data_IF_543249230808
#
_entry.id   IF_543249230808
#
_cell.length_a   1.000
_cell.length_b   1.000
_cell.length_c   1.000
_cell.angle_alpha   90.00
_cell.angle_beta   90.00
_cell.angle_gamma   90.00
#
_symmetry.space_group_name_H-M   'P 1'
#
loop_
_entity.id
_entity.type
_entity.pdbx_description
1 polymer ?
#
# COMPACT_ATOMS: atom_id res chain seq x y z
N UNK A 1 -33.13 61.63 1.54
CA UNK A 1 -31.81 62.35 2.06
C UNK A 1 -30.92 61.02 1.52
N UNK A 2 -30.19 61.36 0.88
CA UNK A 2 -28.54 59.80 1.29
C UNK A 2 -28.10 60.06 2.40
N UNK A 3 -28.08 59.27 2.87
CA UNK A 3 -27.51 58.43 4.19
C UNK A 3 -25.94 59.02 3.90
N UNK A 4 -25.36 59.69 4.80
CA UNK A 4 -23.63 59.55 4.79
C UNK A 4 -23.41 59.30 5.92
N UNK A 5 -21.88 58.66 6.35
CA UNK A 5 -20.89 58.58 7.36
C UNK A 5 -19.78 59.23 6.93
N UNK A 6 -18.95 59.32 8.33
CA UNK A 6 -17.61 59.87 8.19
C UNK A 6 -16.62 59.07 8.27
N UNK A 7 -15.32 58.98 7.27
CA UNK A 7 -14.66 57.91 6.99
C UNK A 7 -13.78 57.56 8.05
N UNK A 8 -13.78 56.70 8.60
CA UNK A 8 -12.76 56.62 9.80
C UNK A 8 -11.52 56.80 9.64
N UNK A 9 -11.17 56.98 8.38
CA UNK A 9 -9.36 56.72 8.50
C UNK A 9 -8.70 58.18 8.22
N UNK A 10 -9.86 59.23 7.28
CA UNK A 10 -9.57 60.53 6.31
C UNK A 10 -10.43 61.68 7.03
N UNK A 11 -11.36 61.29 7.85
CA UNK A 11 -12.54 62.03 8.33
C UNK A 11 -13.39 62.80 7.67
N UNK A 12 -12.76 62.71 6.54
CA UNK A 12 -14.36 63.49 5.48
C UNK A 12 -15.74 62.43 5.68
N UNK A 13 -16.59 63.62 5.17
CA UNK A 13 -18.10 62.79 4.90
C UNK A 13 -18.29 61.95 3.81
N UNK A 14 -18.64 60.65 3.31
CA UNK A 14 -19.20 59.93 2.13
C UNK A 14 -20.69 60.04 2.22
N UNK A 15 -21.03 59.46 0.86
CA UNK A 15 -22.58 58.94 0.67
C UNK A 15 -22.10 57.21 1.33
N UNK A 16 -23.17 56.80 2.16
CA UNK A 16 -23.63 55.40 2.43
C UNK A 16 -23.05 54.67 1.56
N UNK A 17 -23.40 54.37 0.47
CA UNK A 17 -23.55 53.51 -0.41
C UNK A 17 -22.15 53.57 -1.30
N UNK A 18 -21.32 54.00 -0.95
CA UNK A 18 -19.94 54.47 -1.57
C UNK A 18 -18.78 53.59 -0.35
N UNK A 19 -19.35 53.80 0.68
CA UNK A 19 -18.28 52.86 1.91
C UNK A 19 -18.04 51.54 2.06
N UNK A 20 -17.07 51.34 2.92
CA UNK A 20 -16.77 49.62 3.21
C UNK A 20 -16.66 49.93 4.32
N UNK A 21 -17.41 48.90 4.72
CA UNK A 21 -17.67 48.19 6.13
C UNK A 21 -16.11 47.62 6.43
N UNK A 22 -15.44 47.86 7.28
CA UNK A 22 -14.11 46.63 8.00
C UNK A 22 -14.07 46.88 9.20
N UNK A 23 -13.86 45.88 10.15
CA UNK A 23 -13.96 45.40 11.61
C UNK A 23 -14.40 46.38 12.03
N UNK A 24 -15.80 46.69 11.84
CA UNK A 24 -16.92 47.61 12.66
C UNK A 24 -16.91 49.23 11.87
N UNK A 25 -15.47 49.49 11.13
CA UNK A 25 -15.28 50.77 11.37
C UNK A 25 -15.62 51.10 9.41
N UNK A 26 -16.10 52.61 8.80
CA UNK A 26 -16.53 53.38 7.47
C UNK A 26 -15.03 53.99 7.05
N UNK A 27 -14.98 53.08 6.03
CA UNK A 27 -13.96 53.50 5.49
C UNK A 27 -14.46 54.17 3.85
N UNK A 28 -14.44 55.11 2.88
CA UNK A 28 -14.00 55.59 1.56
C UNK A 28 -13.66 54.54 0.83
N UNK A 29 -14.12 54.52 -0.17
CA UNK A 29 -13.20 53.73 -1.61
C UNK A 29 -11.73 54.00 -1.21
N UNK A 30 -11.23 55.11 -1.47
CA UNK A 30 -9.72 55.35 -1.44
C UNK A 30 -8.79 55.01 -0.17
N UNK A 31 -9.46 54.92 1.01
CA UNK A 31 -8.82 54.47 1.82
C UNK A 31 -9.13 53.07 2.10
N UNK A 32 -10.01 52.12 1.92
CA UNK A 32 -10.33 50.75 2.09
C UNK A 32 -9.25 50.44 0.90
N UNK A 33 -9.44 50.83 -0.38
CA UNK A 33 -8.50 50.49 -1.43
C UNK A 33 -6.55 50.45 -0.96
N UNK A 34 -6.70 51.02 -0.33
CA UNK A 34 -4.85 51.56 0.29
C UNK A 34 -4.74 50.95 1.58
N UNK A 35 -5.61 50.78 2.40
CA UNK A 35 -5.15 50.31 3.78
C UNK A 35 -5.69 48.66 4.25
N UNK A 36 -6.59 48.22 3.46
CA UNK A 36 -7.47 46.94 3.45
C UNK A 36 -6.98 45.87 2.52
N UNK A 37 -6.58 44.87 2.43
CA UNK A 37 -6.52 43.50 1.70
C UNK A 37 -8.10 42.49 2.04
N UNK A 38 -8.21 41.83 1.07
CA UNK A 38 -9.42 40.28 1.19
C UNK A 38 -8.39 39.14 1.53
N UNK A 39 -9.07 38.84 2.72
CA UNK A 39 -8.73 37.43 3.11
C UNK A 39 -9.48 36.59 1.88
N UNK A 40 -8.08 35.28 1.57
CA UNK A 40 -8.42 34.60 0.53
C UNK A 40 -9.43 33.35 0.75
N UNK A 41 -9.41 33.21 1.87
CA UNK A 41 -10.33 32.31 2.33
C UNK A 41 -11.74 32.75 2.92
N UNK A 42 -11.52 33.03 3.62
CA UNK A 42 -13.92 34.03 3.83
C UNK A 42 -13.63 35.04 3.29
N UNK A 43 -12.78 35.63 2.26
CA UNK A 43 -13.40 37.08 1.14
C UNK A 43 -14.00 38.09 2.33
N UNK A 44 -13.67 37.80 3.43
CA UNK A 44 -13.73 39.04 4.25
C UNK A 44 -12.41 40.32 4.11
N UNK A 45 -13.04 41.75 3.94
CA UNK A 45 -12.11 42.32 4.07
C UNK A 45 -11.36 42.91 5.65
N UNK A 46 -10.46 43.32 5.05
CA UNK A 46 -9.62 43.61 6.85
C UNK A 46 -8.22 44.35 6.55
N UNK A 47 -7.95 45.22 8.02
CA UNK A 47 -6.74 45.84 8.04
C UNK A 47 -5.28 44.95 7.30
N UNK A 48 -5.08 45.48 6.55
CA UNK A 48 -3.50 44.94 6.06
C UNK A 48 -2.43 45.01 7.33
N UNK A 49 -2.78 45.48 8.27
CA UNK A 49 -1.82 45.13 9.40
C UNK A 49 -2.27 44.19 9.86
N UNK A 50 -3.94 43.47 9.98
CA UNK A 50 -4.26 42.31 10.82
C UNK A 50 -4.10 41.43 9.48
N UNK A 51 -3.17 41.36 8.66
CA UNK A 51 -3.28 40.24 7.87
C UNK A 51 -1.97 39.65 7.98
N UNK A 52 -2.80 37.97 7.98
CA UNK A 52 -0.98 36.98 7.57
C UNK A 52 -0.83 36.71 6.51
N UNK A 53 0.46 36.68 5.63
CA UNK A 53 0.75 37.00 3.99
C UNK A 53 1.80 36.19 3.61
N UNK A 54 1.71 35.87 2.54
CA UNK A 54 3.04 35.38 1.75
C UNK A 54 3.16 35.26 0.31
N UNK A 55 4.12 34.66 -0.34
CA UNK A 55 3.84 35.09 -1.70
C UNK A 55 2.70 34.44 -2.45
N UNK A 56 1.97 33.66 -1.54
CA UNK A 56 0.44 33.16 -2.41
C UNK A 56 -0.87 33.06 -1.45
N UNK A 57 -1.06 33.57 -0.84
CA UNK A 57 -2.03 33.75 0.24
C UNK A 57 -2.13 35.07 0.90
N UNK A 58 -2.96 36.00 1.48
CA UNK A 58 -3.15 36.83 2.19
C UNK A 58 -4.56 36.61 3.11
N UNK A 59 -4.35 36.52 4.52
CA UNK A 59 -5.45 35.62 5.12
C UNK A 59 -5.56 36.50 6.39
N UNK A 60 -6.82 36.92 7.28
CA UNK A 60 -6.99 37.06 8.35
C UNK A 60 -6.53 35.59 9.25
N UNK A 61 -6.34 37.08 10.79
CA UNK A 61 -6.00 36.02 11.64
C UNK A 61 -6.64 34.88 12.15
N UNK A 62 -8.15 34.95 12.14
CA UNK A 62 -9.25 33.70 12.38
C UNK A 62 -8.70 33.07 11.21
N UNK A 63 -8.59 32.63 9.90
CA UNK A 63 -8.52 31.85 9.28
C UNK A 63 -7.37 31.41 9.34
N UNK A 64 -6.16 31.97 9.06
CA UNK A 64 -4.76 31.49 9.32
C UNK A 64 -4.81 30.54 10.76
N UNK A 65 -5.41 30.95 11.61
CA UNK A 65 -4.82 30.22 13.33
C UNK A 65 -6.34 28.86 13.21
N UNK A 66 -6.95 28.70 12.43
CA UNK A 66 -7.94 27.72 12.08
C UNK A 66 -7.88 26.63 11.01
N UNK A 67 -7.43 27.50 9.97
CA UNK A 67 -7.06 26.50 8.69
C UNK A 67 -5.61 26.36 7.98
N UNK A 68 -5.07 27.26 8.17
CA UNK A 68 -3.11 27.27 8.08
C UNK A 68 -2.50 26.92 8.79
N UNK A 69 -1.21 27.39 8.39
CA UNK A 69 0.44 27.12 9.08
C UNK A 69 1.17 27.40 8.38
N UNK A 70 2.63 28.17 8.82
CA UNK A 70 3.52 28.13 8.37
C UNK A 70 4.44 27.06 8.32
N UNK A 71 4.82 26.77 7.08
CA UNK A 71 6.17 25.54 7.27
C UNK A 71 7.22 26.13 8.07
N UNK A 72 7.94 24.75 8.58
CA UNK A 72 9.13 25.54 9.64
C UNK A 72 10.29 25.89 9.02
N UNK A 73 10.74 25.05 7.74
CA UNK A 73 12.02 25.48 7.01
C UNK A 73 11.96 26.43 6.06
N UNK A 74 10.80 26.65 5.87
CA UNK A 74 10.74 27.88 4.42
C UNK A 74 9.57 28.95 4.74
N UNK A 75 8.80 29.19 6.00
CA UNK A 75 7.72 30.28 6.21
C UNK A 75 6.59 30.02 5.03
N UNK A 76 6.53 29.30 4.39
CA UNK A 76 5.51 29.21 3.69
C UNK A 76 4.14 28.88 4.19
N UNK A 77 2.91 29.65 3.90
CA UNK A 77 1.55 29.38 4.51
C UNK A 77 1.27 28.82 3.53
N UNK A 78 1.06 27.23 4.42
CA UNK A 78 0.22 25.80 4.05
C UNK A 78 -1.07 25.64 4.81
N UNK A 79 -1.87 25.49 3.65
CA UNK A 79 -3.42 24.64 4.51
C UNK A 79 -2.67 23.53 5.69
N UNK A 80 -3.64 23.43 6.14
CA UNK A 80 -3.06 22.51 7.32
C UNK A 80 -3.67 21.11 7.43
N UNK A 81 -4.40 20.85 6.33
CA UNK A 81 -5.19 19.19 5.29
C UNK A 81 -4.18 19.05 4.59
N UNK A 82 -2.89 19.98 4.21
CA UNK A 82 -1.76 19.52 3.63
C UNK A 82 -0.45 19.66 4.17
N UNK A 83 0.02 19.89 5.18
CA UNK A 83 0.93 20.26 5.96
C UNK A 83 0.94 18.66 6.10
N UNK A 84 2.87 18.45 6.29
CA UNK A 84 3.02 17.24 6.44
C UNK A 84 3.28 17.48 8.28
N UNK A 85 3.56 16.54 9.32
CA UNK A 85 4.00 16.79 10.65
C UNK A 85 5.21 15.98 11.25
N UNK A 86 6.21 16.19 11.61
CA UNK A 86 7.13 15.41 12.03
C UNK A 86 6.48 15.39 13.79
N UNK A 87 7.33 14.31 14.46
CA UNK A 87 7.24 14.19 15.79
C UNK A 87 7.19 14.84 16.87
N UNK A 88 7.36 16.14 16.57
CA UNK A 88 7.93 17.14 17.66
C UNK A 88 6.55 19.08 17.14
N UNK A 89 5.67 18.09 16.25
CA UNK A 89 4.42 19.27 16.05
C UNK A 89 4.80 19.67 14.77
N UNK A 90 5.67 19.89 14.28
CA UNK A 90 6.28 20.57 13.43
C UNK A 90 5.89 20.50 11.91
N UNK A 91 5.31 21.50 11.36
CA UNK A 91 4.43 21.43 9.99
C UNK A 91 5.25 21.62 8.60
N UNK A 92 5.23 21.23 7.91
CA UNK A 92 6.29 21.22 6.48
C UNK A 92 5.61 20.96 5.71
N UNK A 93 5.95 22.26 4.36
CA UNK A 93 5.27 21.75 3.13
C UNK A 93 5.50 20.91 2.38
N UNK A 94 4.96 20.55 1.20
CA UNK A 94 5.47 18.95 0.69
C UNK A 94 6.52 18.81 0.23
N UNK A 95 7.94 20.16 -0.14
CA UNK A 95 8.94 19.80 -0.97
C UNK A 95 10.11 20.18 0.53
N UNK A 96 9.98 21.13 1.62
CA UNK A 96 10.69 20.50 2.50
C UNK A 96 10.72 19.06 3.43
N UNK A 97 9.41 18.63 3.41
CA UNK A 97 9.09 16.81 4.15
C UNK A 97 9.82 16.10 3.41
N UNK A 98 9.80 16.04 2.14
CA UNK A 98 10.70 15.22 0.78
C UNK A 98 12.03 15.86 1.35
N UNK A 99 12.51 16.54 1.77
CA UNK A 99 14.30 16.92 1.69
C UNK A 99 14.47 16.82 3.20
N UNK A 100 13.69 16.84 4.19
CA UNK A 100 14.17 16.59 5.74
C UNK A 100 13.68 15.30 6.03
N UNK A 101 12.80 14.90 5.61
CA UNK A 101 12.47 13.34 6.72
C UNK A 101 12.89 12.02 5.76
N UNK A 102 12.53 10.83 6.39
CA UNK A 102 13.37 9.47 5.79
C UNK A 102 12.29 8.39 6.29
N UNK A 103 11.53 8.95 5.74
CA UNK A 103 10.13 7.77 5.81
C UNK A 103 10.38 6.47 5.30
N UNK A 104 10.84 6.61 4.09
CA UNK A 104 11.39 5.67 2.95
C UNK A 104 12.58 5.26 3.67
N UNK A 105 12.42 3.81 4.02
CA UNK A 105 13.56 3.05 4.63
C UNK A 105 14.37 2.18 3.44
N UNK A 106 15.72 2.51 3.84
CA UNK A 106 16.41 1.28 2.89
C UNK A 106 16.44 -0.18 2.86
N UNK A 107 16.15 -1.04 1.97
CA UNK A 107 15.74 -2.20 1.27
C UNK A 107 16.39 -2.99 2.84
N UNK A 108 17.17 -3.30 3.26
CA UNK A 108 17.74 -4.12 4.39
C UNK A 108 17.63 -3.45 5.76
N UNK A 109 15.94 -2.26 5.81
CA UNK A 109 15.38 -2.27 7.04
C UNK A 109 14.55 -3.12 7.69
N UNK A 110 14.74 -3.63 8.77
CA UNK A 110 13.24 -4.65 9.86
C UNK A 110 13.31 -3.83 10.71
N UNK A 111 11.98 -3.03 10.83
CA UNK A 111 11.23 -2.81 12.15
C UNK A 111 11.01 -3.38 13.28
N UNK A 112 11.06 -3.49 14.67
CA UNK A 112 10.34 -4.69 15.67
C UNK A 112 8.94 -4.83 15.09
N UNK A 113 8.46 -6.25 15.00
CA UNK A 113 7.56 -6.47 14.08
C UNK A 113 6.06 -6.71 15.19
N UNK A 114 5.39 -5.92 14.50
CA UNK A 114 3.81 -6.21 15.45
C UNK A 114 3.25 -7.25 14.55
N UNK A 115 2.79 -8.09 15.21
CA UNK A 115 1.91 -9.10 14.85
C UNK A 115 0.08 -8.90 14.96
N UNK A 116 -0.28 -9.03 13.84
CA UNK A 116 -2.00 -8.72 13.63
C UNK A 116 -2.79 -9.94 13.53
N UNK A 117 -3.69 -10.03 14.23
CA UNK A 117 -4.75 -11.09 14.50
C UNK A 117 -4.26 -12.22 15.40
N UNK A 118 -5.13 -13.30 15.32
CA UNK A 118 -4.84 -14.55 16.28
C UNK A 118 -4.44 -15.65 15.91
N UNK A 119 -3.83 -16.21 16.04
CA UNK A 119 -2.95 -17.33 15.47
C UNK A 119 -1.09 -17.61 15.35
N UNK A 120 -1.02 -18.71 14.41
CA UNK A 120 0.17 -18.79 14.98
C UNK A 120 0.66 -18.69 13.15
N UNK A 121 -0.07 -18.83 12.41
CA UNK A 121 -0.16 -18.97 10.07
C UNK A 121 -0.29 -16.81 10.29
N UNK A 122 0.97 -16.45 9.83
CA UNK A 122 1.25 -15.39 9.67
C UNK A 122 1.85 -14.79 8.50
N UNK A 123 1.03 -14.11 7.73
CA UNK A 123 1.66 -13.57 6.29
C UNK A 123 2.36 -12.03 6.30
N UNK A 124 3.15 -12.21 5.98
CA UNK A 124 4.18 -10.39 5.61
C UNK A 124 3.80 -10.33 4.08
N UNK A 125 3.35 -9.45 3.89
CA UNK A 125 3.58 -8.81 2.05
C UNK A 125 4.30 -7.99 1.82
N UNK A 126 5.12 -7.96 0.63
CA UNK A 126 6.14 -7.10 0.35
C UNK A 126 5.42 -6.51 -1.05
N UNK A 127 4.96 -5.43 -1.59
CA UNK A 127 3.92 -5.15 -2.34
C UNK A 127 5.03 -4.17 -2.87
N UNK A 128 5.35 -3.81 -4.66
CA UNK A 128 6.10 -3.16 -5.15
C UNK A 128 5.60 -2.58 -6.04
N UNK A 129 5.63 -1.44 -6.28
CA UNK A 129 5.02 -0.15 -7.23
C UNK A 129 6.02 0.87 -7.40
N UNK A 130 5.90 1.48 -8.83
CA UNK A 130 6.59 2.00 -9.21
C UNK A 130 6.13 3.26 -10.70
N UNK A 131 6.68 4.17 -11.13
CA UNK A 131 6.64 5.17 -11.88
C UNK A 131 6.05 6.39 -11.42
N UNK A 132 5.71 6.23 -9.65
CA UNK A 132 5.47 7.28 -8.93
C UNK A 132 6.03 8.16 -8.39
N UNK A 133 7.32 7.63 -8.40
CA UNK A 133 8.61 8.49 -7.72
C UNK A 133 8.94 8.20 -6.27
N UNK A 134 10.36 7.87 -5.61
CA UNK A 134 10.74 7.85 -4.65
C UNK A 134 11.00 8.78 -3.34
N UNK A 135 9.76 9.04 -3.48
CA UNK A 135 8.69 10.61 -2.53
C UNK A 135 8.19 10.36 -1.34
N UNK A 136 8.94 10.95 -0.51
CA UNK A 136 8.28 11.16 0.61
C UNK A 136 6.88 11.25 1.40
N UNK A 137 6.48 12.75 0.62
CA UNK A 137 5.13 13.00 0.40
C UNK A 137 4.08 11.96 0.39
N UNK A 138 4.58 11.42 -1.26
CA UNK A 138 3.64 9.80 -1.91
C UNK A 138 3.64 9.02 -0.43
N UNK A 139 4.98 8.46 -0.19
CA UNK A 139 5.01 7.04 0.98
C UNK A 139 4.37 8.17 2.26
N UNK A 140 4.13 8.86 2.77
CA UNK A 140 3.31 9.30 3.78
C UNK A 140 1.53 9.25 3.79
N UNK A 141 1.43 10.16 2.51
CA UNK A 141 0.02 9.62 2.03
C UNK A 141 -0.59 8.51 2.34
N UNK A 142 0.60 7.40 1.88
CA UNK A 142 0.07 5.54 1.66
C UNK A 142 0.42 5.36 3.28
N UNK A 143 1.23 5.70 4.44
CA UNK A 143 1.00 5.31 5.58
C UNK A 143 0.03 5.64 6.43
N UNK A 144 -0.47 6.73 6.29
CA UNK A 144 -1.64 7.71 7.05
C UNK A 144 -2.95 7.02 6.59
N UNK A 145 -2.84 6.45 5.51
CA UNK A 145 -4.46 5.43 5.41
C UNK A 145 -3.89 3.60 5.71
N UNK A 146 -2.97 3.62 6.00
CA UNK A 146 -2.34 2.13 6.05
C UNK A 146 -2.10 1.85 7.41
N UNK A 147 -2.09 3.35 8.50
CA UNK A 147 -1.43 3.29 9.73
C UNK A 147 -2.08 3.82 10.79
N UNK A 148 -3.51 4.43 10.10
CA UNK A 148 -4.37 4.97 10.94
C UNK A 148 -4.73 4.74 11.79
N UNK A 149 -5.44 3.75 12.36
CA UNK A 149 -5.90 2.94 13.40
C UNK A 149 -4.77 1.39 13.95
N UNK A 150 -4.03 1.34 13.02
CA UNK A 150 -3.23 0.21 14.01
C UNK A 150 -1.27 0.60 13.24
N UNK A 151 -0.23 -0.28 13.37
CA UNK A 151 0.71 -0.13 12.92
C UNK A 151 1.06 -1.42 11.94
N UNK A 152 0.59 -1.02 10.74
CA UNK A 152 0.52 -2.46 10.00
C UNK A 152 1.46 -2.23 8.51
N UNK A 153 1.89 -1.13 8.43
CA UNK A 153 3.11 -1.06 7.01
C UNK A 153 3.58 0.20 6.93
N UNK A 154 4.75 -0.27 6.71
CA UNK A 154 5.95 0.72 6.53
C UNK A 154 6.97 0.66 4.95
N UNK A 155 7.60 1.59 4.39
CA UNK A 155 8.21 1.39 3.49
C UNK A 155 9.56 1.23 2.91
N UNK A 156 9.94 1.13 1.87
CA UNK A 156 11.58 0.62 1.61
C UNK A 156 11.75 1.10 0.41
N UNK A 157 12.98 1.40 -0.53
CA UNK A 157 13.35 1.06 -1.24
C UNK A 157 13.74 -0.12 -2.44
N UNK A 158 13.48 -0.63 -3.09
CA UNK A 158 13.94 -1.92 -3.74
C UNK A 158 14.74 -1.71 -4.34
N UNK A 159 15.87 -2.43 -4.92
CA UNK A 159 16.77 -2.11 -5.90
C UNK A 159 16.39 -2.53 -7.39
N UNK A 160 15.03 -3.03 -7.35
CA UNK A 160 14.62 -3.61 -8.83
C UNK A 160 13.42 -2.52 -9.26
N UNK A 161 13.32 -1.62 -8.77
CA UNK A 161 12.58 0.10 -8.94
C UNK A 161 13.37 0.80 -9.51
N UNK A 162 12.96 1.35 -10.52
CA UNK A 162 13.30 2.36 -11.42
C UNK A 162 13.30 3.98 -10.11
N UNK A 163 11.73 3.84 -10.01
CA UNK A 163 11.02 5.32 -8.91
C UNK A 163 10.26 5.24 -8.59
N UNK A 164 10.47 3.87 -7.43
CA UNK A 164 9.15 3.35 -7.14
C UNK A 164 9.43 3.00 -5.33
N UNK A 165 8.11 2.40 -4.64
CA UNK A 165 7.94 2.01 -3.42
C UNK A 165 7.98 0.65 -3.54
N UNK A 166 8.61 0.02 -2.20
CA UNK A 166 8.12 -1.38 -1.69
C UNK A 166 7.38 -1.02 -0.34
N UNK A 167 6.21 -1.48 -0.46
CA UNK A 167 4.99 -1.09 0.56
C UNK A 167 4.98 -3.01 1.40
N UNK A 168 5.78 -2.70 2.44
CA UNK A 168 5.64 -3.72 3.47
C UNK A 168 4.71 -4.57 4.47
N UNK A 169 4.27 -4.86 4.92
CA UNK A 169 3.66 -5.10 6.13
C UNK A 169 3.91 -5.93 7.01
N UNK A 170 3.29 -5.49 8.22
CA UNK A 170 3.80 -6.53 9.57
C UNK A 170 2.93 -7.49 9.05
N UNK A 171 3.46 -8.66 9.96
CA UNK A 171 2.43 -9.56 9.81
C UNK A 171 1.07 -10.32 10.41
N UNK A 172 0.47 -10.46 9.47
CA UNK A 172 -0.73 -10.29 9.23
C UNK A 172 -1.47 -11.83 9.30
N UNK A 173 -2.46 -12.43 9.91
CA UNK A 173 -3.41 -13.27 9.51
C UNK A 173 -4.11 -12.67 7.96
N UNK A 174 -4.69 -14.28 7.68
CA UNK A 174 -5.15 -13.72 6.45
C UNK A 174 -6.88 -13.04 6.63
N UNK A 175 -6.93 -13.21 7.94
CA UNK A 175 -8.68 -12.81 8.58
C UNK A 175 -8.65 -11.14 8.38
N UNK A 176 -6.83 -10.64 9.25
CA UNK A 176 -6.62 -9.61 9.05
C UNK A 176 -6.16 -8.52 7.97
N UNK A 177 -5.36 -8.95 6.75
CA UNK A 177 -5.11 -8.87 5.37
C UNK A 177 -6.67 -8.93 4.64
N UNK A 178 -7.85 -9.42 5.01
CA UNK A 178 -8.88 -9.68 4.18
C UNK A 178 -9.80 -8.33 4.86
N UNK A 179 -10.01 -8.17 5.88
CA UNK A 179 -10.67 -7.59 6.77
C UNK A 179 -10.26 -6.23 7.23
N UNK A 180 -9.50 -6.27 7.94
CA UNK A 180 -8.57 -4.85 9.07
C UNK A 180 -7.78 -4.08 8.21
N UNK A 181 -6.83 -4.94 7.32
CA UNK A 181 -6.00 -4.32 6.39
C UNK A 181 -6.53 -3.29 5.32
N UNK A 182 -6.75 -1.86 5.57
CA UNK A 182 -7.43 -0.97 4.37
C UNK A 182 -6.88 -1.30 2.90
N UNK A 183 -6.25 -2.17 2.43
CA UNK A 183 -5.72 -2.21 1.02
C UNK A 183 -6.87 -1.71 -0.16
N UNK A 184 -8.09 -1.57 0.04
CA UNK A 184 -8.43 -1.02 -0.81
C UNK A 184 -8.35 0.48 -0.67
N UNK A 185 -8.17 0.71 0.52
CA UNK A 185 -7.83 2.68 0.21
C UNK A 185 -6.28 2.91 -0.09
N UNK A 186 -5.41 1.76 0.00
CA UNK A 186 -3.99 2.32 -0.20
C UNK A 186 -3.63 1.99 -1.66
N UNK A 187 -4.11 1.16 -2.12
CA UNK A 187 -4.65 0.66 -3.44
C UNK A 187 -5.05 1.91 -4.66
N UNK A 188 -5.88 2.32 -4.13
CA UNK A 188 -7.04 3.34 -4.73
C UNK A 188 -5.57 4.81 -4.45
N UNK A 189 -5.25 5.07 -3.60
CA UNK A 189 -4.53 5.74 -3.78
C UNK A 189 -2.86 6.11 -4.26
N UNK A 190 -2.32 4.51 -3.84
CA UNK A 190 -1.46 4.16 -5.14
C UNK A 190 -1.50 5.24 -6.80
N UNK A 191 -2.67 4.13 -7.08
CA UNK A 191 -3.46 4.56 -8.43
C UNK A 191 -3.77 5.83 -8.92
N UNK A 192 -3.83 6.39 -8.05
CA UNK A 192 -4.38 8.18 -7.78
C UNK A 192 -3.13 8.95 -7.92
N UNK A 193 -2.38 8.32 -7.20
CA UNK A 193 -0.69 9.16 -7.42
C UNK A 193 -0.08 8.92 -8.80
N UNK A 194 -0.26 7.78 -9.49
CA UNK A 194 0.28 7.89 -10.67
C UNK A 194 1.17 6.15 -10.78
N UNK A 195 1.03 5.60 -9.27
CA UNK A 195 2.03 4.33 -9.06
C UNK A 195 1.01 3.45 -10.13
N UNK A 196 2.35 3.00 -10.86
CA UNK A 196 1.81 1.17 -11.42
C UNK A 196 2.70 0.09 -10.34
N UNK A 197 2.32 -1.13 -10.84
CA UNK A 197 3.14 -2.43 -10.69
C UNK A 197 2.81 -3.27 -11.54
N UNK A 198 1.16 -4.01 -11.87
CA UNK A 198 2.02 -5.22 -12.59
C UNK A 198 2.51 -4.50 -13.67
N UNK A 199 1.99 -3.12 -14.39
CA UNK A 199 2.41 -2.54 -15.83
C UNK A 199 3.61 -1.55 -15.65
N UNK A 200 4.17 -1.95 -14.77
CA UNK A 200 5.69 -1.60 -14.78
C UNK A 200 6.63 -2.41 -15.42
N UNK A 201 6.13 -3.66 -15.37
CA UNK A 201 6.59 -4.94 -15.59
C UNK A 201 7.90 -5.40 -14.68
N UNK A 202 8.70 -4.55 -14.12
CA UNK A 202 9.32 -5.50 -12.58
C UNK A 202 8.78 -5.54 -11.70
N UNK A 203 8.03 -5.24 -11.12
CA UNK A 203 7.31 -5.32 -9.93
C UNK A 203 6.87 -6.12 -9.15
N UNK A 204 7.02 -7.29 -8.44
CA UNK A 204 7.01 -7.96 -7.72
C UNK A 204 5.65 -7.96 -6.15
N UNK A 205 4.86 -9.28 -5.97
CA UNK A 205 4.23 -9.10 -4.89
C UNK A 205 4.94 -10.44 -4.25
N UNK A 206 5.80 -10.67 -2.95
CA UNK A 206 6.09 -11.51 -2.28
C UNK A 206 5.01 -11.46 -0.83
N UNK A 207 5.08 -12.96 -1.00
CA UNK A 207 4.29 -13.09 0.68
C UNK A 207 5.18 -14.01 1.41
N UNK A 208 5.39 -13.50 2.75
CA UNK A 208 6.64 -14.59 3.43
C UNK A 208 5.35 -15.15 4.18
N UNK A 209 5.62 -15.94 4.64
CA UNK A 209 4.65 -17.01 5.21
C UNK A 209 5.20 -17.59 6.86
N UNK A 210 4.89 -17.17 8.08
CA UNK A 210 5.93 -17.33 9.49
C UNK A 210 6.30 -19.10 9.02
N UNK A 211 7.18 -19.33 9.68
CA UNK A 211 7.71 -20.93 9.44
C UNK A 211 6.61 -21.86 10.25
N UNK A 212 5.93 -21.29 11.68
CA UNK A 212 5.28 -21.37 12.61
C UNK A 212 4.18 -22.25 12.34
N UNK A 213 3.58 -21.61 11.16
CA UNK A 213 2.58 -22.12 9.90
C UNK A 213 2.92 -22.97 9.72
N UNK A 214 3.72 -24.15 9.40
CA UNK A 214 4.15 -24.83 9.04
C UNK A 214 4.26 -26.21 10.24
N UNK A 215 4.89 -26.14 11.45
CA UNK A 215 4.66 -26.56 12.62
C UNK A 215 5.35 -25.85 13.63
N UNK A 216 5.05 -27.07 14.58
CA UNK A 216 5.83 -26.30 16.22
C UNK A 216 7.44 -26.88 16.37
N UNK A 217 7.30 -27.89 15.79
CA UNK A 217 8.71 -28.35 15.52
C UNK A 217 9.70 -28.29 14.60
N UNK A 218 10.89 -28.17 14.43
CA UNK A 218 11.76 -28.22 13.46
C UNK A 218 11.18 -29.07 12.14
N UNK A 219 11.21 -30.81 12.55
CA UNK A 219 10.98 -32.04 11.68
C UNK A 219 9.87 -31.60 11.35
N UNK A 220 8.53 -30.96 12.09
CA UNK A 220 7.03 -30.66 11.50
C UNK A 220 7.25 -29.52 10.25
N UNK A 221 8.02 -28.33 10.26
CA UNK A 221 8.16 -27.40 9.27
C UNK A 221 8.80 -28.18 8.51
N UNK A 222 10.09 -28.83 8.66
CA UNK A 222 10.78 -29.26 7.20
C UNK A 222 9.92 -30.41 6.81
N UNK A 223 9.05 -31.28 7.18
CA UNK A 223 8.10 -31.96 6.21
C UNK A 223 6.96 -31.22 5.50
N UNK A 224 6.26 -30.06 6.22
CA UNK A 224 5.09 -29.66 5.87
C UNK A 224 6.05 -28.51 4.36
N UNK A 225 7.34 -27.83 4.65
CA UNK A 225 7.58 -27.38 3.38
C UNK A 225 8.22 -27.85 2.41
N UNK A 226 8.66 -29.00 2.70
CA UNK A 226 9.25 -30.07 1.59
C UNK A 226 7.50 -30.72 1.12
N UNK A 227 6.67 -30.38 1.18
CA UNK A 227 5.20 -30.85 0.65
C UNK A 227 5.09 -29.78 -0.15
N UNK A 228 5.12 -28.27 0.48
CA UNK A 228 5.17 -26.97 -0.27
C UNK A 228 5.85 -27.25 -1.17
N UNK A 229 7.35 -27.18 -1.10
CA UNK A 229 8.01 -27.03 -2.51
C UNK A 229 7.71 -28.07 -3.45
N UNK A 230 7.50 -29.37 -3.32
CA UNK A 230 6.92 -30.34 -4.05
C UNK A 230 5.61 -30.20 -4.82
N UNK A 231 5.11 -29.41 -4.19
CA UNK A 231 3.65 -29.05 -5.13
C UNK A 231 3.77 -27.72 -5.79
N UNK A 232 4.31 -26.70 -5.84
CA UNK A 232 5.31 -25.69 -6.40
C UNK A 232 5.69 -26.31 -7.85
N UNK A 233 6.49 -27.05 -7.70
CA UNK A 233 7.16 -27.53 -8.70
C UNK A 233 6.13 -28.56 -9.48
N UNK A 234 5.33 -29.49 -9.10
CA UNK A 234 4.09 -30.25 -9.70
C UNK A 234 3.29 -29.50 -9.97
N UNK A 235 3.16 -28.40 -9.48
CA UNK A 235 1.72 -27.69 -10.53
C UNK A 235 2.62 -26.36 -10.96
N UNK A 236 3.51 -26.36 -11.56
CA UNK A 236 4.18 -25.23 -11.84
C UNK A 236 3.89 -24.63 -12.81
N UNK A 237 3.24 -24.96 -14.02
CA UNK A 237 2.55 -24.97 -15.23
C UNK A 237 1.36 -23.67 -14.99
N UNK A 238 0.32 -23.95 -13.94
CA UNK A 238 -0.93 -23.66 -13.16
C UNK A 238 -0.38 -22.39 -12.14
N UNK A 239 0.86 -22.74 -11.49
CA UNK A 239 0.94 -21.84 -10.79
C UNK A 239 2.04 -20.32 -11.79
N UNK A 240 2.54 -20.52 -12.80
CA UNK A 240 3.23 -19.66 -13.58
C UNK A 240 2.13 -19.02 -14.11
N UNK A 241 0.97 -18.85 -14.49
CA UNK A 241 -0.20 -19.25 -15.16
C UNK A 241 -0.71 -18.33 -14.36
N UNK A 242 -0.88 -18.34 -13.04
CA UNK A 242 -1.65 -17.34 -11.86
C UNK A 242 -0.56 -16.44 -11.65
N UNK A 243 0.60 -17.05 -11.44
CA UNK A 243 1.55 -15.33 -10.80
C UNK A 243 1.29 -14.17 -12.31
N UNK A 244 1.23 -14.29 -13.03
CA UNK A 244 1.21 -13.46 -14.24
C UNK A 244 2.94 -12.92 -14.77
N UNK A 245 3.57 -14.37 -14.45
CA UNK A 245 4.89 -13.78 -15.01
C UNK A 245 4.86 -14.55 -16.13
N UNK A 246 5.81 -14.45 -17.15
CA UNK A 246 6.28 -14.80 -17.94
C UNK A 246 7.46 -16.22 -17.60
N UNK A 247 7.73 -17.42 -17.93
CA UNK A 247 8.88 -18.07 -18.09
C UNK A 247 10.57 -17.24 -17.65
N UNK A 248 10.42 -16.47 -18.67
CA UNK A 248 12.05 -15.73 -18.57
C UNK A 248 11.87 -14.49 -17.12
N UNK A 249 10.55 -13.89 -17.06
CA UNK A 249 10.49 -13.58 -15.29
C UNK A 249 11.26 -14.23 -14.55
N UNK A 250 10.40 -15.41 -14.26
CA UNK A 250 10.67 -16.55 -13.25
C UNK A 250 11.92 -16.76 -13.32
N UNK A 251 12.51 -16.91 -14.34
CA UNK A 251 14.17 -17.43 -14.64
C UNK A 251 14.93 -16.52 -13.80
N UNK A 252 14.84 -15.09 -13.76
CA UNK A 252 15.10 -14.05 -13.67
C UNK A 252 15.21 -13.77 -11.77
N UNK A 253 14.07 -13.65 -11.75
CA UNK A 253 13.45 -13.11 -10.46
C UNK A 253 13.26 -13.98 -9.42
N UNK A 254 12.79 -15.24 -9.85
CA UNK A 254 12.26 -16.30 -9.00
C UNK A 254 12.09 -17.84 -9.47
N UNK A 255 13.71 -18.06 -9.66
CA UNK A 255 13.63 -19.49 -10.14
C UNK A 255 13.01 -20.57 -9.87
N UNK A 256 12.96 -21.71 -10.26
CA UNK A 256 12.30 -22.72 -9.94
C UNK A 256 14.08 -23.54 -9.82
N UNK A 257 13.23 -24.69 -8.51
CA UNK A 257 14.88 -25.78 -8.36
C UNK A 257 14.69 -26.82 -9.39
N UNK A 258 13.12 -27.28 -9.95
CA UNK A 258 13.15 -28.47 -10.73
C UNK A 258 12.68 -29.18 -9.71
N UNK A 259 11.74 -30.30 -10.25
CA UNK A 259 10.71 -31.29 -9.51
C UNK A 259 12.13 -32.31 -9.70
N UNK A 260 11.55 -32.91 -7.94
CA UNK A 260 12.19 -34.24 -7.57
C UNK A 260 10.86 -35.38 -7.92
N UNK A 261 11.35 -36.78 -7.31
CA UNK A 261 10.38 -37.43 -7.20
C UNK A 261 9.80 -37.70 -5.58
N UNK A 262 10.23 -37.43 -4.59
CA UNK A 262 9.95 -37.24 -3.35
C UNK A 262 9.43 -36.07 -2.32
N UNK A 263 9.04 -35.49 -1.97
CA UNK A 263 8.98 -33.85 -0.83
C UNK A 263 10.77 -34.17 -0.40
N UNK A 264 10.99 -34.91 0.67
CA UNK A 264 12.09 -35.03 1.05
C UNK A 264 12.89 -35.01 0.48
N UNK A 265 13.21 -35.19 -1.18
CA UNK A 265 14.02 -35.50 -2.49
C UNK A 265 13.92 -33.62 -2.82
N UNK A 266 12.92 -33.23 -2.83
CA UNK A 266 13.14 -31.72 -3.21
C UNK A 266 13.08 -30.92 -1.95
N UNK A 267 13.07 -31.17 -0.52
CA UNK A 267 13.93 -30.57 0.29
C UNK A 267 15.52 -30.22 0.50
N UNK A 268 15.74 -31.31 0.29
CA UNK A 268 17.43 -31.89 -0.32
C UNK A 268 17.97 -31.11 -1.19
N UNK A 269 16.98 -31.45 -2.18
CA UNK A 269 18.15 -30.04 -3.28
C UNK A 269 17.40 -29.14 -3.39
N UNK A 270 16.44 -28.39 -2.57
CA UNK A 270 16.25 -26.94 -2.53
C UNK A 270 17.29 -26.40 -1.29
N UNK A 271 17.59 -27.25 -0.40
CA UNK A 271 19.20 -26.67 0.20
C UNK A 271 20.57 -26.44 0.00
N UNK A 272 20.50 -27.84 -1.18
CA UNK A 272 21.83 -27.61 -1.56
C UNK A 272 21.95 -26.46 -2.53
N UNK A 273 20.76 -26.31 -3.42
CA UNK A 273 21.12 -25.53 -4.63
C UNK A 273 21.80 -24.12 -3.75
N UNK A 274 22.24 -23.58 -5.01
CA UNK A 274 23.02 -22.09 -4.82
C UNK A 274 22.67 -21.07 -5.53
N UNK A 275 21.33 -21.27 -5.73
CA UNK A 275 20.54 -20.35 -6.13
C UNK A 275 20.06 -19.18 -5.48
N UNK A 276 20.65 -19.30 -3.86
CA UNK A 276 20.01 -17.63 -3.11
C UNK A 276 18.51 -17.54 -3.03
N UNK A 277 18.59 -16.64 -2.87
CA UNK A 277 16.98 -15.65 -2.86
C UNK A 277 15.77 -15.92 -3.77
N UNK A 278 16.59 -16.08 -5.00
CA UNK A 278 16.15 -15.92 -6.01
C UNK A 278 15.36 -17.15 -6.49
N UNK A 279 14.70 -17.77 -5.80
CA UNK A 279 14.04 -18.78 -6.16
C UNK A 279 12.21 -18.35 -5.72
N UNK A 280 11.47 -19.28 -6.74
CA UNK A 280 9.59 -19.26 -6.57
C UNK A 280 9.72 -19.23 -4.62
N UNK A 281 10.17 -20.37 -4.13
CA UNK A 281 9.95 -20.18 -2.84
C UNK A 281 11.41 -20.09 -2.08
N UNK A 282 11.50 -18.93 -1.37
CA UNK A 282 12.74 -19.04 -0.80
C UNK A 282 12.89 -19.38 0.44
N UNK A 283 13.80 -19.91 1.07
CA UNK A 283 13.85 -20.50 2.90
C UNK A 283 15.34 -20.01 2.99
N UNK A 284 15.83 -18.89 2.77
CA UNK A 284 17.01 -18.28 3.33
C UNK A 284 16.80 -17.89 4.58
N UNK A 285 15.21 -17.04 4.71
CA UNK A 285 14.93 -16.38 5.79
C UNK A 285 14.50 -17.48 7.11
N UNK A 286 15.04 -16.58 7.93
CA UNK A 286 15.39 -17.19 9.36
C UNK A 286 13.86 -17.42 10.08
N UNK A 287 12.92 -17.13 9.48
CA UNK A 287 11.75 -17.08 10.74
C UNK A 287 10.56 -17.49 9.51
N UNK A 288 10.98 -17.38 8.24
CA UNK A 288 9.53 -17.29 7.10
C UNK A 288 10.27 -18.03 5.69
N UNK A 289 8.93 -18.75 5.09
CA UNK A 289 8.99 -19.17 4.24
C UNK A 289 8.58 -18.27 3.19
N UNK A 290 9.32 -17.80 1.97
CA UNK A 290 8.80 -16.53 1.23
C UNK A 290 8.36 -16.99 -0.22
N UNK A 291 7.10 -16.60 -0.73
CA UNK A 291 6.91 -16.90 -1.84
C UNK A 291 7.05 -15.71 -2.76
N UNK A 292 8.02 -16.04 -3.77
CA UNK A 292 8.56 -14.62 -4.48
C UNK A 292 8.25 -14.89 -5.91
N UNK A 293 7.15 -15.70 -6.59
CA UNK A 293 6.45 -15.66 -7.91
C UNK A 293 5.67 -14.74 -8.48
N UNK A 294 4.80 -14.03 -7.70
CA UNK A 294 4.16 -13.29 -7.89
C UNK A 294 4.53 -11.90 -8.50
N UNK A 295 3.58 -11.18 -9.88
CA UNK A 295 3.49 -10.41 -10.16
C UNK A 295 3.33 -9.03 -9.31
N UNK A 296 3.58 -8.15 -8.95
CA UNK A 296 2.73 -7.31 -8.84
C UNK A 296 1.45 -6.55 -9.04
N UNK A 297 0.57 -6.07 -8.39
CA UNK A 297 -0.59 -5.37 -9.00
C UNK A 297 -1.46 -4.40 -8.01
N UNK A 298 -2.04 -3.65 -8.44
CA UNK A 298 -2.66 -2.87 -7.56
C UNK A 298 -4.21 -3.07 -7.60
N UNK A 299 -4.63 -4.08 -8.65
CA UNK A 299 -6.00 -4.57 -8.02
C UNK A 299 -6.70 -5.90 -7.02
N UNK A 300 -7.14 -4.84 -5.93
CA UNK A 300 -7.66 -5.97 -5.21
C UNK A 300 -8.03 -6.88 -4.67
N UNK A 301 -9.14 -7.63 -5.91
CA UNK A 301 -9.52 -8.75 -6.26
C UNK A 301 -8.22 -10.02 -6.28
N UNK A 302 -7.36 -9.19 -7.40
CA UNK A 302 -5.99 -10.21 -7.68
C UNK A 302 -5.31 -10.73 -6.02
N UNK A 303 -4.88 -9.10 -5.36
CA UNK A 303 -4.22 -9.10 -4.19
C UNK A 303 -4.56 -10.38 -3.04
N UNK A 304 -5.86 -10.13 -2.49
CA UNK A 304 -6.59 -11.12 -2.35
C UNK A 304 -6.73 -12.42 -2.27
N UNK A 305 -6.89 -12.55 -3.95
CA UNK A 305 -6.63 -14.13 -4.24
C UNK A 305 -5.44 -14.45 -3.87
N UNK A 306 -4.46 -14.01 -4.23
CA UNK A 306 -2.94 -14.39 -3.94
C UNK A 306 -2.40 -14.81 -2.77
N UNK A 307 -3.16 -13.70 -1.84
CA UNK A 307 -3.71 -14.29 -0.40
C UNK A 307 -3.70 -15.63 0.36
N UNK A 308 -5.35 -15.87 0.25
CA UNK A 308 -5.61 -17.30 -0.21
C UNK A 308 -5.18 -18.15 -1.19
N UNK A 309 -4.87 -18.19 -2.13
CA UNK A 309 -3.94 -18.74 -2.25
C UNK A 309 -2.77 -19.26 -1.66
N UNK A 310 -1.70 -18.17 -1.42
CA UNK A 310 -1.14 -18.54 -0.10
C UNK A 310 -1.09 -19.63 0.57
N UNK A 311 -2.49 -18.87 1.61
CA UNK A 311 -2.67 -19.84 2.89
C UNK A 311 -3.31 -21.45 2.62
N UNK A 312 -4.09 -21.69 1.39
CA UNK A 312 -4.48 -22.94 1.13
C UNK A 312 -2.90 -23.53 0.53
N UNK A 313 -2.00 -23.49 -0.10
CA UNK A 313 -0.90 -24.38 -0.36
C UNK A 313 -0.85 -24.52 1.39
N UNK A 314 -0.78 -23.43 2.43
CA UNK A 314 -0.16 -23.93 3.60
C UNK A 314 -0.75 -24.86 4.07
N UNK A 315 -2.32 -24.85 3.73
CA UNK A 315 -3.07 -25.88 4.11
C UNK A 315 -2.85 -27.20 3.57
N UNK A 316 -2.87 -27.55 2.74
CA UNK A 316 -1.91 -28.46 1.85
C UNK A 316 -0.96 -29.09 2.18
N UNK A 317 -0.28 -28.41 3.00
CA UNK A 317 1.66 -28.64 3.15
C UNK A 317 1.36 -28.92 4.52
N UNK A 318 0.41 -28.48 5.52
CA UNK A 318 0.88 -29.04 6.61
C UNK A 318 -0.73 -30.21 6.81
N UNK A 319 -1.60 -30.12 6.24
CA UNK A 319 -2.61 -31.44 6.42
C UNK A 319 -2.73 -32.50 5.41
N UNK A 320 -1.77 -32.74 5.02
CA UNK A 320 -1.69 -33.39 3.92
C UNK A 320 -0.42 -34.43 4.47
N UNK A 321 -0.52 -35.79 3.76
CA UNK A 321 1.09 -36.95 4.02
C UNK A 321 1.41 -36.54 2.36
N UNK A 322 3.38 -37.05 2.04
CA UNK A 322 3.59 -36.88 1.34
C UNK A 322 3.07 -37.73 0.25
N UNK A 323 2.10 -38.87 0.05
CA UNK A 323 1.84 -39.49 -0.62
C UNK A 323 0.73 -39.00 -1.26
N UNK A 324 -0.43 -38.55 -0.39
CA UNK A 324 -1.47 -37.34 -0.78
C UNK A 324 -1.00 -36.27 -1.73
N UNK A 325 0.28 -35.41 -1.62
CA UNK A 325 0.23 -35.01 -2.21
C UNK A 325 1.06 -34.89 -3.60
N UNK A 326 1.55 -35.91 -3.82
CA UNK A 326 2.04 -36.64 -4.66
C UNK A 326 0.77 -37.11 -5.62
N UNK A 327 -0.13 -38.22 -5.02
CA UNK A 327 -1.17 -38.11 -5.75
C UNK A 327 -2.34 -37.20 -6.32
N UNK A 328 -2.43 -36.06 -5.71
CA UNK A 328 -3.22 -34.94 -6.10
C UNK A 328 -2.71 -34.61 -7.36
N UNK A 329 -4.50 -34.27 -8.32
CA UNK A 329 -4.47 -33.33 -9.34
C UNK A 329 -4.73 -32.19 -9.35
N UNK A 330 -4.47 -31.28 -9.77
CA UNK A 330 -5.06 -29.53 -10.00
C UNK A 330 -6.32 -29.65 -9.24
N UNK A 331 -7.41 -30.64 -10.01
CA UNK A 331 -8.37 -30.57 -9.59
C UNK A 331 -8.76 -30.26 -8.31
N UNK A 332 -8.26 -32.00 -7.63
CA UNK A 332 -8.40 -32.03 -6.01
C UNK A 332 -8.20 -30.96 -5.32
N UNK A 333 -7.25 -30.15 -5.99
CA UNK A 333 -6.66 -28.73 -4.99
C UNK A 333 -7.91 -28.20 -5.29
N UNK A 334 -8.08 -27.98 -6.39
CA UNK A 334 -9.22 -26.76 -6.38
C UNK A 334 -10.81 -27.19 -5.61
N UNK A 335 -10.94 -28.26 -5.67
CA UNK A 335 -12.37 -28.63 -4.62
C UNK A 335 -12.03 -28.40 -3.64
N UNK A 336 -11.15 -28.37 -2.86
CA UNK A 336 -11.39 -27.73 -1.45
C UNK A 336 -11.17 -26.12 -1.30
N UNK A 337 -10.60 -25.57 -2.20
CA UNK A 337 -11.33 -23.68 -2.49
C UNK A 337 -12.80 -23.41 -2.37
N UNK A 338 -12.77 -22.21 -0.86
CA UNK A 338 -14.06 -21.95 -1.20
C UNK A 338 -13.93 -19.68 -1.10
N UNK A 339 -12.63 -19.95 -1.14
CA UNK A 339 -12.62 -18.40 -0.91
C UNK A 339 -12.95 -17.48 -2.27
N UNK A 340 -14.03 -16.47 -2.21
CA UNK A 340 -14.73 -15.74 -3.45
C UNK A 340 -13.63 -15.27 -4.34
N UNK A 341 -13.04 -14.45 -3.64
CA UNK A 341 -11.54 -13.55 -4.52
C UNK A 341 -10.74 -14.71 -5.53
N UNK A 342 -10.29 -15.68 -4.75
CA UNK A 342 -10.03 -16.60 -5.26
C UNK A 342 -10.31 -17.37 -6.65
N UNK A 343 -11.12 -17.84 -6.48
CA UNK A 343 -12.43 -18.38 -7.33
C UNK A 343 -12.58 -17.48 -8.49
N UNK A 344 -13.20 -16.13 -8.14
CA UNK A 344 -13.00 -15.79 -9.43
C UNK A 344 -11.59 -15.03 -9.90
N UNK A 345 -10.34 -15.26 -9.60
CA UNK A 345 -9.69 -14.93 -9.76
C UNK A 345 -8.77 -16.21 -10.86
N UNK A 346 -9.32 -17.43 -10.29
CA UNK A 346 -8.91 -18.38 -10.80
C UNK A 346 -9.89 -18.79 -12.19
N UNK A 347 -11.45 -18.20 -12.03
CA UNK A 347 -11.73 -18.45 -13.31
C UNK A 347 -11.44 -17.37 -14.41
N UNK A 348 -10.94 -16.13 -14.21
CA UNK A 348 -10.33 -15.10 -14.97
C UNK A 348 -9.06 -15.73 -15.58
N UNK A 349 -8.13 -16.42 -14.87
CA UNK A 349 -6.92 -17.01 -15.31
C UNK A 349 -7.58 -18.79 -16.03
N UNK A 350 -9.01 -18.89 -16.11
CA UNK A 350 -8.76 -20.12 -16.59
C UNK A 350 -8.47 -21.18 -16.06
N UNK A 351 -8.05 -21.17 -15.02
CA UNK A 351 -7.26 -22.11 -13.98
C UNK A 351 -8.37 -22.78 -13.14
N UNK A 352 -10.24 -22.82 -13.08
CA UNK A 352 -10.69 -23.08 -12.63
C UNK A 352 -11.99 -23.70 -12.89
N UNK A 353 -12.54 -24.95 -12.95
CA UNK A 353 -13.22 -25.82 -14.16
C UNK A 353 -14.66 -25.53 -13.81
N UNK A 354 -15.18 -25.54 -14.94
CA UNK A 354 -16.57 -24.94 -14.80
C UNK A 354 -17.56 -25.98 -14.48
N UNK A 355 -18.48 -26.14 -13.69
CA UNK A 355 -19.35 -27.26 -13.39
C UNK A 355 -19.45 -27.77 -14.21
N UNK A 356 -19.50 -29.41 -14.42
CA UNK A 356 -19.86 -30.14 -14.88
C UNK A 356 -21.05 -30.03 -15.77
N UNK A 357 -21.13 -29.64 -17.27
CA UNK A 357 -22.41 -30.01 -17.92
C UNK A 357 -22.72 -30.98 -17.41
N UNK A 358 -24.34 -31.15 -16.85
CA UNK A 358 -25.07 -32.18 -16.86
C UNK A 358 -25.35 -33.10 -17.95
N UNK A 359 -24.83 -34.37 -18.70
CA UNK A 359 -24.85 -34.84 -19.69
C UNK A 359 -26.77 -35.14 -19.48
N UNK A 360 -27.25 -34.70 -20.14
CA UNK A 360 -29.01 -34.78 -20.88
C UNK A 360 -28.60 -36.77 -21.34
N UNK A 361 -29.17 -37.41 -20.36
CA UNK A 361 -29.66 -38.28 -20.48
C UNK A 361 -29.28 -38.76 -22.44
N UNK A 362 -28.06 -39.67 -22.45
CA UNK A 362 -28.18 -40.35 -23.80
C UNK A 362 -29.76 -41.13 -24.68
N UNK A 363 -30.02 -40.36 -25.25
CA UNK A 363 -31.22 -40.84 -26.07
C UNK A 363 -31.24 -42.24 -26.02
N UNK A 364 -31.45 -43.31 -25.26
CA UNK A 364 -32.02 -44.52 -26.22
C UNK A 364 -32.53 -45.03 -26.99
#
# INVERSE_FOLDING_TARGET
MKETRICANCGIEHPLDTMYQVEGDWLCESCADRLTVVCDHCNERIYEENAVEDDTHTLCDHCFDEYYIRCEDCGRIISRDRAYWDNDDNAYCSSCWDEHCNIIHEYNYTPDLVFHGKGLRHFGVELEIDDGGTVNSNAQKLLDIANKDAENLYIKTDGSLDEGLELVTHPMTLEYHLNEMPWKQVLCKAQRMGYLSHAAGTCGLHVHISRLAFGCTDEQQEAAIARLLYFVEKFWAELLRFSRRTQSQMNRWAARYGIRLTPSEQMSHAKNSCAGRYTAVNLTNADTVEIRMFRGTLKLNTLKATLQMVNHLVEVAVSMSDCQVQDMSWFDFLDEIKEPELIQYLKERRLYVNEPVTAGAEEE
#
